data_IF_609786926093
#
_entry.id   IF_609786926093
#
_cell.length_a   1.000
_cell.length_b   1.000
_cell.length_c   1.000
_cell.angle_alpha   90.00
_cell.angle_beta   90.00
_cell.angle_gamma   90.00
#
_symmetry.space_group_name_H-M   'P 1'
#
loop_
_entity.id
_entity.type
_entity.pdbx_description
1 polymer ?
#
# COMPACT_ATOMS: atom_id res chain seq x y z
N UNK A 1 -0.02 17.47 12.37
CA UNK A 1 1.30 16.44 12.64
C UNK A 1 0.63 15.44 10.91
N UNK A 2 1.67 15.27 10.29
CA UNK A 2 1.40 13.88 8.91
C UNK A 2 1.61 13.34 10.00
N UNK A 3 0.21 12.16 9.28
CA UNK A 3 0.51 10.74 9.82
C UNK A 3 0.96 9.61 8.90
N UNK A 4 2.04 8.53 8.53
CA UNK A 4 1.56 7.57 7.85
C UNK A 4 0.90 6.70 8.36
N UNK A 5 -0.19 5.79 7.32
CA UNK A 5 -1.17 5.06 7.64
C UNK A 5 -1.54 3.79 6.51
N UNK A 6 -1.27 2.84 6.76
CA UNK A 6 -1.23 1.44 5.66
C UNK A 6 -2.58 1.69 4.91
N UNK A 7 -2.09 1.39 3.41
CA UNK A 7 -3.48 1.02 2.58
C UNK A 7 -3.08 -0.16 2.22
N UNK A 8 -3.61 -1.68 2.02
CA UNK A 8 -3.70 -2.43 1.19
C UNK A 8 -3.99 -2.33 -0.56
N UNK A 9 -2.97 -2.56 -1.16
CA UNK A 9 -3.13 -2.90 -2.58
C UNK A 9 -3.41 -4.48 -3.18
N UNK A 10 -3.94 -4.46 -4.47
CA UNK A 10 -3.58 -5.52 -5.46
C UNK A 10 -2.01 -5.23 -6.04
N UNK A 11 -1.30 -6.31 -6.48
CA UNK A 11 0.09 -6.42 -7.25
C UNK A 11 -0.46 -5.28 -8.86
N UNK A 12 -1.52 -5.49 -9.18
CA UNK A 12 -2.26 -4.37 -10.76
C UNK A 12 -2.22 -3.23 -10.01
N UNK A 13 -2.75 -3.03 -8.73
CA UNK A 13 -2.33 -1.78 -8.56
C UNK A 13 -1.36 -0.95 -7.89
N UNK A 14 -0.20 -1.56 -7.84
CA UNK A 14 1.23 -1.33 -7.04
C UNK A 14 1.65 -1.07 -8.43
N UNK A 15 1.74 -2.06 -9.93
CA UNK A 15 2.27 -1.31 -11.03
C UNK A 15 1.55 -0.47 -11.59
N UNK A 16 0.56 0.07 -11.21
CA UNK A 16 -0.18 0.87 -12.13
C UNK A 16 -0.10 2.54 -11.89
N UNK A 17 0.62 2.65 -10.40
CA UNK A 17 0.89 3.81 -9.51
C UNK A 17 2.41 4.68 -10.28
N UNK A 18 3.06 3.71 -10.44
CA UNK A 18 4.53 4.86 -10.82
C UNK A 18 3.88 4.39 -12.52
N UNK A 19 3.45 3.94 -12.92
CA UNK A 19 3.01 3.72 -13.91
C UNK A 19 2.21 5.51 -14.42
N UNK A 20 1.47 5.82 -13.53
CA UNK A 20 0.98 7.51 -13.41
C UNK A 20 -0.89 6.18 -13.95
N UNK A 21 -0.73 5.36 -14.49
CA UNK A 21 -2.07 4.81 -14.30
C UNK A 21 -3.34 4.50 -13.54
N UNK A 22 -3.01 4.77 -12.26
CA UNK A 22 -3.71 5.39 -10.80
C UNK A 22 -3.26 5.90 -10.16
N UNK A 23 -4.08 6.92 -10.28
CA UNK A 23 -4.34 7.99 -9.02
C UNK A 23 -5.15 8.47 -8.57
N UNK A 24 -6.44 7.38 -8.16
CA UNK A 24 -7.40 7.59 -6.97
C UNK A 24 -7.66 6.07 -6.34
N UNK A 25 -8.36 6.24 -5.14
CA UNK A 25 -8.62 4.76 -4.84
C UNK A 25 -9.66 5.49 -3.98
N UNK A 26 -11.14 4.53 -3.60
CA UNK A 26 -12.23 4.88 -3.64
C UNK A 26 -12.25 3.82 -2.28
N UNK A 27 -12.76 3.93 -0.97
CA UNK A 27 -13.18 3.17 0.40
C UNK A 27 -14.64 3.67 0.54
N UNK A 28 -15.21 2.83 0.76
CA UNK A 28 -17.02 2.58 1.51
C UNK A 28 -16.50 3.36 2.77
N UNK A 29 -17.72 4.36 3.11
CA UNK A 29 -17.47 5.00 4.25
C UNK A 29 -18.68 3.87 5.39
N UNK A 30 -17.72 3.62 6.41
CA UNK A 30 -19.05 2.27 7.53
C UNK A 30 -18.52 2.67 9.32
N UNK A 31 -19.63 2.06 9.78
CA UNK A 31 -19.63 2.97 11.26
C UNK A 31 -19.68 4.42 11.17
N UNK A 32 -19.97 5.15 12.41
CA UNK A 32 -19.92 6.68 12.79
C UNK A 32 -20.17 7.30 11.64
N UNK A 33 -19.29 7.34 11.05
CA UNK A 33 -19.30 8.06 9.19
C UNK A 33 -20.49 7.85 8.68
N UNK A 34 -20.84 6.79 8.38
CA UNK A 34 -22.20 6.32 7.84
C UNK A 34 -23.22 6.68 8.59
N UNK A 35 -23.45 6.67 9.61
CA UNK A 35 -24.27 6.90 10.63
C UNK A 35 -24.19 8.38 10.77
N UNK A 36 -23.45 9.07 10.80
CA UNK A 36 -23.55 10.49 10.80
C UNK A 36 -23.77 11.41 8.86
N UNK A 37 -23.37 10.39 7.94
CA UNK A 37 -24.27 10.77 6.64
C UNK A 37 -25.64 10.19 6.34
N UNK A 38 -26.30 9.33 7.24
CA UNK A 38 -27.80 9.30 7.21
C UNK A 38 -28.26 10.21 8.42
N UNK A 39 -27.67 10.50 9.00
CA UNK A 39 -28.21 12.28 9.78
C UNK A 39 -28.25 13.35 9.23
N UNK A 40 -27.94 13.18 8.16
CA UNK A 40 -27.46 14.35 7.22
C UNK A 40 -26.43 15.29 6.90
N UNK A 41 -25.02 14.63 7.93
CA UNK A 41 -24.16 16.00 7.40
C UNK A 41 -23.79 15.53 6.29
N UNK A 42 -22.70 16.45 5.94
CA UNK A 42 -22.16 16.88 4.75
C UNK A 42 -20.71 15.69 4.13
N UNK A 43 -20.67 14.78 3.17
CA UNK A 43 -19.35 14.07 3.27
C UNK A 43 -18.44 14.59 3.97
N UNK A 44 -18.05 16.43 3.57
CA UNK A 44 -16.94 17.21 4.01
C UNK A 44 -16.58 17.09 5.74
N UNK A 45 -18.17 17.30 6.58
CA UNK A 45 -18.47 17.21 7.45
C UNK A 45 -17.63 15.75 8.34
N UNK A 46 -18.21 14.64 7.23
CA UNK A 46 -17.47 13.45 8.02
C UNK A 46 -15.56 12.95 7.56
N UNK A 47 -15.34 14.04 6.64
CA UNK A 47 -14.04 13.79 6.16
C UNK A 47 -13.41 14.69 7.09
N UNK A 48 -13.45 15.58 7.61
CA UNK A 48 -12.89 16.32 8.77
C UNK A 48 -11.83 15.71 9.65
N UNK A 49 -10.50 16.11 10.13
CA UNK A 49 -9.68 15.24 10.91
C UNK A 49 -10.64 15.43 12.36
N UNK A 50 -10.85 16.90 12.30
CA UNK A 50 -11.66 16.87 14.09
C UNK A 50 -12.85 16.75 14.47
N UNK A 51 -13.64 15.87 13.52
CA UNK A 51 -14.83 14.63 13.87
C UNK A 51 -14.12 13.58 14.15
N UNK A 52 -12.91 13.24 13.51
CA UNK A 52 -12.67 11.44 13.90
C UNK A 52 -13.34 10.01 13.36
N UNK A 53 -14.19 10.93 11.94
CA UNK A 53 -14.94 9.78 11.63
C UNK A 53 -14.17 9.01 10.76
N UNK A 54 -13.19 9.63 9.20
CA UNK A 54 -12.66 8.92 8.75
C UNK A 54 -11.58 7.51 9.29
N UNK A 55 -11.86 6.21 9.02
CA UNK A 55 -10.88 4.92 9.65
C UNK A 55 -9.61 5.37 8.96
N UNK A 56 -9.59 6.08 7.49
CA UNK A 56 -8.37 5.45 6.35
C UNK A 56 -7.54 6.73 6.68
N UNK A 57 -7.62 7.69 6.21
CA UNK A 57 -6.74 8.46 6.25
C UNK A 57 -7.46 10.21 6.01
N UNK A 58 -7.07 10.98 6.28
CA UNK A 58 -6.99 12.72 6.32
C UNK A 58 -6.19 13.26 5.46
N UNK A 59 -6.54 14.87 4.59
CA UNK A 59 -5.96 16.00 4.06
C UNK A 59 -4.60 15.76 4.54
N UNK A 60 -3.65 15.79 3.92
CA UNK A 60 -2.00 15.71 4.88
C UNK A 60 -1.70 14.78 5.38
N UNK A 61 -2.38 13.22 5.70
CA UNK A 61 -1.68 12.08 5.63
C UNK A 61 -1.28 11.41 4.60
N UNK A 62 -0.06 10.46 4.93
CA UNK A 62 0.86 9.76 3.66
C UNK A 62 0.26 8.63 4.04
N UNK A 63 -0.24 7.94 2.49
CA UNK A 63 -0.36 6.02 2.62
C UNK A 63 0.48 5.22 2.44
N UNK A 64 1.42 4.27 3.07
CA UNK A 64 2.18 3.49 2.52
C UNK A 64 1.40 1.85 1.98
N UNK A 65 1.93 1.88 0.83
CA UNK A 65 1.27 0.29 0.27
C UNK A 65 1.49 -0.24 0.89
N UNK A 66 0.62 -1.77 1.50
CA UNK A 66 0.76 -2.80 1.51
C UNK A 66 0.45 -3.70 0.37
N UNK A 67 1.51 -4.76 0.05
CA UNK A 67 1.56 -5.34 -0.79
C UNK A 67 1.56 -6.98 -0.54
N UNK A 68 1.41 -7.96 -1.51
CA UNK A 68 2.06 -9.52 -1.10
C UNK A 68 3.15 -9.30 -1.13
N UNK A 69 4.16 -9.83 -0.36
CA UNK A 69 5.56 -10.66 -0.67
C UNK A 69 6.00 -11.90 0.15
N UNK A 70 7.54 -11.81 0.27
CA UNK A 70 7.95 -12.66 0.65
C UNK A 70 9.15 -12.67 0.69
N UNK A 71 9.99 -13.68 1.56
CA UNK A 71 11.83 -13.60 2.11
C UNK A 71 11.81 -15.30 1.94
N UNK A 72 12.41 -15.31 0.13
CA UNK A 72 12.61 -16.99 0.07
C UNK A 72 13.31 -17.19 0.79
N UNK A 73 13.92 -18.45 1.29
CA UNK A 73 14.80 -18.62 2.34
C UNK A 73 15.90 -19.38 1.32
N UNK A 74 15.59 -19.89 0.27
CA UNK A 74 16.57 -19.86 -0.89
C UNK A 74 17.45 -18.89 -1.33
N UNK A 75 17.45 -17.64 -0.40
CA UNK A 75 18.04 -16.64 -0.80
C UNK A 75 18.69 -16.24 0.26
N UNK A 76 20.20 -16.22 0.44
CA UNK A 76 20.28 -16.44 1.88
C UNK A 76 21.65 -15.04 1.99
N UNK A 77 21.54 -13.77 3.25
CA UNK A 77 20.58 -13.39 3.54
C UNK A 77 19.31 -13.31 2.11
N UNK A 78 17.79 -13.24 2.15
CA UNK A 78 16.66 -13.34 1.57
C UNK A 78 16.21 -11.81 1.60
N UNK A 79 16.61 -11.37 -0.22
CA UNK A 79 15.94 -10.06 0.05
C UNK A 79 14.29 -10.35 0.24
N UNK A 80 13.67 -9.16 0.39
CA UNK A 80 12.70 -9.01 0.48
C UNK A 80 11.97 -8.80 -0.80
N UNK A 81 10.91 -9.61 -1.09
CA UNK A 81 10.72 -9.59 -2.71
C UNK A 81 9.25 -9.47 -2.50
N UNK A 82 8.21 -9.02 -3.86
CA UNK A 82 7.33 -8.35 -4.17
C UNK A 82 6.15 -9.07 -5.13
N UNK A 83 5.50 -9.81 -5.08
CA UNK A 83 4.77 -10.42 -5.80
C UNK A 83 3.90 -9.69 -6.98
N UNK A 84 4.10 -8.05 -7.42
CA UNK A 84 3.65 -7.82 -7.63
C UNK A 84 4.97 -7.54 -9.26
N UNK A 85 5.89 -8.03 -9.21
CA UNK A 85 7.21 -7.71 -9.99
C UNK A 85 8.44 -8.63 -10.08
N UNK A 86 8.17 -9.50 -9.25
CA UNK A 86 8.88 -11.01 -9.40
C UNK A 86 8.63 -11.82 -10.37
N UNK A 87 9.94 -12.00 -11.12
CA UNK A 87 11.18 -12.36 -10.76
C UNK A 87 11.95 -10.98 -10.91
N UNK A 88 11.39 -9.63 -11.44
CA UNK A 88 11.95 -9.21 -12.55
C UNK A 88 12.86 -7.90 -11.53
N UNK A 89 12.53 -7.78 -10.04
CA UNK A 89 13.13 -7.11 -9.15
C UNK A 89 14.34 -7.84 -8.12
N UNK A 90 14.47 -9.08 -8.70
CA UNK A 90 15.58 -9.72 -7.48
C UNK A 90 16.37 -8.94 -7.95
N UNK A 91 17.20 -8.77 -6.62
CA UNK A 91 18.84 -7.97 -6.86
C UNK A 91 19.78 -9.35 -7.39
N UNK A 92 20.56 -8.59 -8.34
CA UNK A 92 21.58 -9.35 -9.29
C UNK A 92 22.44 -10.19 -8.84
N UNK A 93 22.98 -11.16 -8.65
CA UNK A 93 23.62 -12.47 -7.89
C UNK A 93 23.27 -13.47 -7.09
N UNK A 94 21.96 -13.84 -7.32
CA UNK A 94 21.88 -14.86 -7.11
C UNK A 94 21.37 -15.94 -8.23
N UNK A 95 22.29 -16.74 -8.17
CA UNK A 95 22.32 -17.56 -9.59
C UNK A 95 20.78 -18.45 -9.39
N UNK A 96 20.22 -18.79 -8.24
CA UNK A 96 19.19 -19.82 -8.86
C UNK A 96 17.54 -18.35 -8.30
N UNK A 97 16.96 -18.37 -8.85
CA UNK A 97 16.05 -17.10 -8.60
C UNK A 97 14.82 -18.12 -8.54
N UNK A 98 14.04 -18.99 -7.56
CA UNK A 98 12.81 -19.86 -8.04
C UNK A 98 11.95 -19.46 -8.37
N UNK A 99 10.87 -20.43 -9.58
CA UNK A 99 10.03 -20.21 -9.84
C UNK A 99 9.05 -19.71 -8.86
N UNK A 100 8.06 -18.63 -9.87
CA UNK A 100 7.00 -17.88 -8.77
C UNK A 100 6.11 -19.08 -8.26
N UNK A 101 6.13 -20.13 -8.57
CA UNK A 101 5.22 -20.96 -8.23
C UNK A 101 5.88 -21.69 -6.53
N UNK A 102 6.95 -22.07 -6.65
CA UNK A 102 7.95 -22.00 -5.32
C UNK A 102 7.54 -21.38 -4.43
N UNK A 103 7.30 -19.99 -4.44
CA UNK A 103 7.49 -18.63 -3.75
C UNK A 103 6.58 -18.83 -2.46
N UNK A 104 6.39 -19.36 -1.18
CA UNK A 104 5.44 -19.37 -0.12
C UNK A 104 5.03 -17.21 -0.14
N UNK A 105 4.18 -17.03 -0.43
CA UNK A 105 3.77 -15.47 -0.58
C UNK A 105 3.33 -15.47 0.68
N UNK A 106 3.48 -14.15 1.46
CA UNK A 106 3.03 -13.77 2.64
C UNK A 106 1.95 -12.20 2.45
N UNK A 107 0.86 -12.70 2.49
CA UNK A 107 -0.51 -11.79 2.50
C UNK A 107 0.09 -10.01 2.94
N UNK A 108 -0.67 -9.30 1.85
CA UNK A 108 -0.64 -7.75 2.33
C UNK A 108 -0.56 -7.41 3.55
N UNK A 109 -1.61 -8.19 4.51
CA UNK A 109 -2.38 -7.64 5.74
C UNK A 109 -1.13 -7.82 6.77
N UNK A 110 0.35 -8.42 6.16
CA UNK A 110 1.33 -9.08 7.41
C UNK A 110 2.60 -8.23 6.99
N UNK A 111 2.55 -6.86 6.11
CA UNK A 111 3.93 -6.38 5.46
C UNK A 111 4.31 -5.70 6.81
N UNK A 112 5.32 -5.57 6.91
CA UNK A 112 5.56 -4.17 7.82
C UNK A 112 5.90 -3.12 7.16
N UNK A 113 6.07 -2.07 8.08
CA UNK A 113 6.16 -0.80 7.65
C UNK A 113 7.99 -0.74 6.76
N UNK A 114 8.81 -1.45 7.77
CA UNK A 114 10.09 -1.14 7.08
C UNK A 114 10.16 -2.00 5.77
N UNK A 115 9.38 -2.57 5.39
CA UNK A 115 9.24 -3.70 4.24
C UNK A 115 8.37 -2.98 3.40
N UNK A 116 7.91 -1.65 3.41
CA UNK A 116 7.37 -1.19 2.24
C UNK A 116 7.94 -0.01 1.68
N UNK A 117 7.73 -0.53 0.40
CA UNK A 117 8.58 0.30 -0.68
C UNK A 117 7.85 1.20 -1.41
N UNK A 118 6.21 1.96 -1.25
CA UNK A 118 5.53 2.36 -1.71
C UNK A 118 4.74 3.63 -1.03
N UNK A 119 5.19 4.49 -0.94
CA UNK A 119 4.32 5.90 0.05
C UNK A 119 3.92 6.92 -1.12
N UNK A 120 2.63 7.21 -0.76
CA UNK A 120 1.79 8.20 -0.67
C UNK A 120 1.81 9.37 -0.24
N UNK A 121 1.62 10.22 -1.01
CA UNK A 121 0.71 11.79 -0.51
C UNK A 121 2.39 12.78 0.16
N UNK A 122 3.42 12.76 -0.32
CA UNK A 122 4.15 13.57 -0.31
C UNK A 122 4.57 14.63 -1.24
N UNK A 123 5.03 15.72 -1.42
CA UNK A 123 5.63 16.73 -2.36
C UNK A 123 6.72 15.74 -3.24
N UNK A 124 7.58 15.17 -3.00
CA UNK A 124 8.37 13.95 -3.76
C UNK A 124 7.81 12.49 -3.45
N UNK A 125 6.42 12.36 -4.59
CA UNK A 125 6.01 11.54 -5.27
C UNK A 125 7.58 11.05 -6.01
N UNK A 126 8.22 10.47 -5.49
CA UNK A 126 9.58 9.55 -6.63
C UNK A 126 8.95 9.09 -7.78
N UNK A 127 9.07 9.86 -8.66
CA UNK A 127 9.15 9.55 -10.50
C UNK A 127 10.36 9.63 -10.32
N UNK A 128 10.98 8.45 -10.52
CA UNK A 128 12.30 8.52 -10.84
C UNK A 128 12.27 7.47 -11.70
N UNK A 129 12.34 8.32 -13.46
CA UNK A 129 12.61 7.32 -14.46
C UNK A 129 13.65 6.48 -14.51
#
# INVERSE_FOLDING_TARGET
MTKERPILFSGAMVRAIPDGRKMQTRRVVTGSGLGMLNDGFTPDYVVLRENGYCRYAYTGDRLWARETWAQPAALDPGPTVYRADYPTWVPLGNPNIPPVEAIRWKPSIYIPRAACRLVLGGPTSVWGG
#
